data_IF_429689414452
#
_entry.id   IF_429689414452
#
_cell.length_a   1.000
_cell.length_b   1.000
_cell.length_c   1.000
_cell.angle_alpha   90.00
_cell.angle_beta   90.00
_cell.angle_gamma   90.00
#
_symmetry.space_group_name_H-M   'P 1'
#
loop_
_entity.id
_entity.type
_entity.pdbx_description
1 polymer ?
#
# COMPACT_ATOMS: atom_id res chain seq x y z
N UNK A 1 -16.02 -3.29 2.88
CA UNK A 1 -14.82 -3.74 3.37
C UNK A 1 -13.68 -2.58 3.43
N UNK A 2 -12.79 -2.87 4.67
CA UNK A 2 -11.61 -2.07 4.56
C UNK A 2 -10.35 -2.42 4.02
N UNK A 3 -9.43 -1.58 3.41
CA UNK A 3 -8.09 -2.13 2.75
C UNK A 3 -7.27 -0.99 2.99
N UNK A 4 -5.70 -1.41 3.57
CA UNK A 4 -4.65 -0.97 3.36
C UNK A 4 -4.15 -0.36 2.14
N UNK A 5 -3.55 -0.21 1.47
CA UNK A 5 -2.45 0.14 0.16
C UNK A 5 -0.88 0.14 0.12
N UNK A 6 -0.44 -0.32 -0.28
CA UNK A 6 0.96 -0.47 -0.43
C UNK A 6 1.62 -0.72 -1.68
N UNK A 7 2.83 0.73 -2.03
CA UNK A 7 3.26 0.57 -3.07
C UNK A 7 4.86 0.96 -2.80
N UNK A 8 5.78 0.90 -3.79
CA UNK A 8 7.18 0.97 -3.72
C UNK A 8 7.72 1.24 -4.92
N UNK A 9 8.87 2.13 -4.82
CA UNK A 9 9.82 2.35 -5.96
C UNK A 9 10.10 0.81 -6.53
N UNK A 10 9.97 1.00 -7.69
CA UNK A 10 10.49 -0.40 -8.44
C UNK A 10 12.25 -0.01 -8.56
N UNK A 11 12.98 -0.71 -8.45
CA UNK A 11 14.31 -0.70 -8.34
C UNK A 11 14.65 -1.70 -9.79
N UNK A 12 13.81 -2.33 -10.23
CA UNK A 12 13.51 -3.16 -11.85
C UNK A 12 13.56 -1.88 -12.92
N UNK A 13 14.11 -2.52 -13.95
CA UNK A 13 14.39 -1.37 -15.10
C UNK A 13 13.33 -0.94 -15.84
N UNK A 14 12.98 0.06 -16.30
CA UNK A 14 11.33 0.13 -17.38
C UNK A 14 10.24 0.50 -16.77
N UNK A 15 9.67 0.61 -15.71
CA UNK A 15 8.39 1.09 -15.46
C UNK A 15 8.94 2.36 -14.77
N UNK A 16 8.31 3.63 -15.04
CA UNK A 16 8.68 4.39 -14.34
C UNK A 16 7.09 4.89 -13.83
N UNK A 17 6.31 3.91 -12.92
CA UNK A 17 5.25 4.09 -12.51
C UNK A 17 5.71 4.95 -11.17
N UNK A 18 5.56 5.49 -10.63
CA UNK A 18 5.88 7.00 -9.48
C UNK A 18 4.99 6.14 -8.38
N UNK A 19 5.12 6.40 -7.10
CA UNK A 19 4.49 5.46 -5.89
C UNK A 19 2.66 6.52 -5.98
N UNK A 20 3.18 7.96 -6.24
CA UNK A 20 1.29 8.33 -6.23
C UNK A 20 0.64 7.69 -7.49
N UNK A 21 1.30 6.97 -8.24
CA UNK A 21 0.57 6.09 -9.57
C UNK A 21 0.28 5.30 -9.30
N UNK A 22 0.93 4.47 -8.61
CA UNK A 22 0.49 2.79 -8.16
C UNK A 22 -0.54 3.66 -7.01
N UNK A 23 -0.50 4.53 -6.00
CA UNK A 23 -2.05 4.51 -5.17
C UNK A 23 -2.84 4.93 -5.54
N UNK A 24 -3.07 5.81 -6.83
CA UNK A 24 -3.91 6.50 -7.56
C UNK A 24 -4.93 5.05 -7.95
N UNK A 25 -3.81 4.12 -9.21
CA UNK A 25 -4.31 2.97 -9.57
C UNK A 25 -5.44 1.95 -8.29
N UNK A 26 -4.47 2.16 -7.26
CA UNK A 26 -4.66 0.66 -5.87
C UNK A 26 -6.39 1.95 -5.54
N UNK A 27 -6.65 3.33 -5.10
CA UNK A 27 -7.92 3.75 -4.72
C UNK A 27 -9.17 3.37 -5.67
N UNK A 28 -8.78 3.81 -7.30
CA UNK A 28 -9.35 3.87 -8.00
C UNK A 28 -10.30 2.11 -8.72
N UNK A 29 -9.23 0.92 -7.95
CA UNK A 29 -9.49 -0.23 -8.04
C UNK A 29 -10.56 -0.53 -6.98
N UNK A 30 -10.07 0.23 -5.35
CA UNK A 30 -10.60 0.15 -4.20
C UNK A 30 -12.11 0.65 -4.27
N UNK A 31 -12.18 1.53 -5.00
CA UNK A 31 -13.46 2.48 -4.91
C UNK A 31 -14.59 1.68 -6.01
N UNK A 32 -13.97 0.79 -7.03
CA UNK A 32 -14.84 0.02 -8.14
C UNK A 32 -14.85 -1.14 -7.40
N UNK A 33 -14.49 -1.44 -6.28
CA UNK A 33 -15.13 -2.78 -5.19
C UNK A 33 -15.84 -2.49 -4.41
N UNK A 34 -16.30 -0.93 -3.86
CA UNK A 34 -16.81 -0.63 -2.47
C UNK A 34 -16.10 -0.61 -1.77
N UNK A 35 -14.62 -0.79 -1.37
CA UNK A 35 -13.84 -0.80 -0.72
C UNK A 35 -13.69 0.28 0.12
N UNK A 36 -13.80 0.86 1.81
CA UNK A 36 -13.01 1.70 2.01
C UNK A 36 -11.36 2.04 2.68
N UNK A 37 -10.75 2.48 1.83
CA UNK A 37 -9.38 2.63 1.76
C UNK A 37 -8.79 2.84 3.53
N UNK A 38 -8.34 2.52 4.42
CA UNK A 38 -8.35 3.08 5.56
C UNK A 38 -6.97 4.10 5.53
N UNK A 39 -6.90 5.35 6.08
CA UNK A 39 -6.08 6.13 5.90
C UNK A 39 -5.05 6.00 7.12
N UNK A 40 -4.43 4.82 7.12
CA UNK A 40 -3.59 4.37 8.56
C UNK A 40 -2.27 4.75 7.87
N UNK A 41 -2.03 5.38 6.74
CA UNK A 41 -0.39 5.69 6.77
C UNK A 41 0.06 6.32 5.65
N UNK A 42 -1.16 7.91 5.14
CA UNK A 42 -1.18 8.40 3.92
C UNK A 42 -0.12 9.23 3.62
N UNK A 43 0.57 9.22 4.39
CA UNK A 43 2.12 9.93 3.65
C UNK A 43 3.77 9.20 3.90
N UNK A 44 3.56 7.70 4.13
CA UNK A 44 4.67 7.04 4.18
C UNK A 44 4.50 6.00 3.48
N UNK A 45 4.24 6.37 1.96
CA UNK A 45 5.19 5.47 0.83
C UNK A 45 6.34 4.64 1.49
N UNK A 46 5.62 3.49 1.15
CA UNK A 46 6.70 2.06 1.78
C UNK A 46 8.06 2.37 0.62
N UNK A 47 9.04 3.13 0.97
CA UNK A 47 10.01 2.91 -0.08
C UNK A 47 10.71 1.80 0.69
N UNK A 48 11.22 0.46 -0.46
CA UNK A 48 12.10 -0.15 -0.48
C UNK A 48 12.40 -1.18 0.41
N UNK A 49 12.63 -2.53 0.38
CA UNK A 49 13.41 -3.26 0.21
C UNK A 49 13.86 -3.79 1.91
N UNK A 50 13.20 -3.54 2.82
CA UNK A 50 14.36 -3.52 4.51
C UNK A 50 13.02 -3.83 5.58
N UNK A 51 13.38 -5.15 6.21
CA UNK A 51 12.07 -5.33 7.31
C UNK A 51 12.45 -4.46 8.22
N UNK A 52 13.04 -3.40 8.39
CA UNK A 52 13.21 -2.65 9.73
C UNK A 52 12.70 -1.01 9.25
N UNK A 53 11.79 -1.01 9.16
CA UNK A 53 11.39 0.43 8.97
C UNK A 53 9.55 0.69 9.74
N UNK A 54 9.87 1.86 10.39
CA UNK A 54 8.36 1.78 11.13
C UNK A 54 6.86 1.60 10.75
N UNK A 55 7.09 2.33 9.36
CA UNK A 55 6.08 1.93 8.22
C UNK A 55 5.18 0.59 8.13
N UNK A 56 6.09 -0.84 8.25
CA UNK A 56 5.83 -1.19 8.04
C UNK A 56 5.42 -2.72 9.37
N UNK A 57 6.17 -1.60 10.28
CA UNK A 57 5.60 -2.73 11.88
C UNK A 57 4.19 -1.57 12.21
N UNK A 58 4.27 -0.69 11.60
CA UNK A 58 2.66 -0.19 11.89
C UNK A 58 1.85 -0.75 11.03
N UNK A 59 1.71 -0.98 9.95
CA UNK A 59 1.03 -1.93 9.18
C UNK A 59 0.57 -2.80 9.64
N UNK A 60 1.63 -3.73 10.36
CA UNK A 60 1.42 -5.13 10.83
C UNK A 60 0.53 -4.45 11.83
N UNK A 61 0.90 -4.08 13.16
CA UNK A 61 0.37 -3.68 13.97
C UNK A 61 -1.29 -3.19 13.95
N UNK A 62 -1.71 -2.70 13.09
CA UNK A 62 -3.00 -2.50 12.47
C UNK A 62 -3.76 -3.35 11.75
N UNK A 63 -2.80 -4.38 11.22
CA UNK A 63 -3.33 -5.57 10.61
C UNK A 63 -3.56 -6.82 12.02
N UNK A 64 -2.77 -6.33 12.96
CA UNK A 64 -3.18 -7.29 14.10
C UNK A 64 -4.18 -6.88 15.01
N UNK A 65 -4.70 -5.53 15.20
CA UNK A 65 -5.53 -4.95 15.93
C UNK A 65 -6.83 -4.76 14.50
N UNK A 66 -7.19 -5.45 13.58
CA UNK A 66 -8.21 -5.92 12.84
C UNK A 66 -8.60 -4.57 12.04
N UNK A 67 -7.98 -3.08 12.02
CA UNK A 67 -8.33 -1.79 11.55
C UNK A 67 -8.31 -2.37 9.66
N UNK A 68 -8.10 -2.83 8.98
CA UNK A 68 -8.39 -3.59 7.74
C UNK A 68 -8.26 -4.91 7.11
N UNK A 69 -8.51 -5.43 6.48
CA UNK A 69 -8.59 -6.95 5.92
C UNK A 69 -8.02 -7.53 5.17
N UNK A 70 -7.50 -6.50 4.04
CA UNK A 70 -6.26 -6.79 3.26
C UNK A 70 -5.55 -5.69 2.78
N UNK A 71 -4.64 -5.64 1.82
CA UNK A 71 -3.54 -4.94 1.33
C UNK A 71 -3.40 -5.46 0.36
N UNK A 72 -3.79 -3.97 -0.76
CA UNK A 72 -3.90 -3.58 -2.39
C UNK A 72 -2.57 -3.29 -2.77
N UNK A 73 -1.65 -3.80 -3.48
CA UNK A 73 -0.97 -3.29 -3.44
C UNK A 73 -0.90 -3.45 -5.70
N UNK A 74 0.03 -2.75 -6.47
CA UNK A 74 -0.32 -2.96 -8.13
C UNK A 74 0.09 -4.22 -8.29
N UNK A 75 1.01 -4.73 -7.87
CA UNK A 75 1.60 -5.83 -8.13
C UNK A 75 2.09 -6.28 -7.02
N UNK A 76 2.42 -8.21 -6.98
CA UNK A 76 2.74 -8.42 -5.84
C UNK A 76 4.53 -8.50 -5.36
N UNK A 77 4.85 -7.98 -6.42
CA UNK A 77 6.61 -8.15 -6.48
C UNK A 77 6.60 -6.88 -5.07
N UNK A 78 5.51 -5.84 -5.47
CA UNK A 78 5.68 -4.67 -5.02
C UNK A 78 5.22 -4.36 -3.42
#
# INVERSE_FOLDING_TARGET
>A
MKVALGARYSTDNHRDASIEDQLQLCCLRAEKQGWTVVDSNTHRAICGASLLRPGLQELISDAMQGKFLIVLAEAMDR
#
